data_IF_664449833675
#
_entry.id   IF_664449833675
#
_cell.length_a   1.000
_cell.length_b   1.000
_cell.length_c   1.000
_cell.angle_alpha   90.00
_cell.angle_beta   90.00
_cell.angle_gamma   90.00
#
_symmetry.space_group_name_H-M   'P 1'
#
loop_
_entity.id
_entity.type
_entity.pdbx_description
1 polymer ?
#
# COMPACT_ATOMS: atom_id res chain seq x y z
N UNK A 1 8.86 -36.35 29.13
CA UNK A 1 8.76 -35.43 29.96
C UNK A 1 7.42 -34.97 29.34
N UNK A 2 6.21 -34.70 30.56
CA UNK A 2 5.12 -33.76 29.73
C UNK A 2 5.56 -32.40 29.59
N UNK A 3 5.21 -31.31 28.81
CA UNK A 3 5.39 -30.36 28.46
C UNK A 3 4.51 -29.68 29.02
N UNK A 4 3.83 -28.99 30.27
CA UNK A 4 2.94 -27.63 30.78
C UNK A 4 2.66 -26.48 29.90
N UNK A 5 1.98 -27.01 28.80
CA UNK A 5 1.65 -25.68 27.62
C UNK A 5 1.27 -24.50 28.57
N UNK A 6 0.79 -24.35 29.49
CA UNK A 6 0.40 -23.63 30.63
C UNK A 6 1.75 -22.33 31.08
N UNK A 7 2.64 -23.20 30.78
CA UNK A 7 4.17 -22.26 31.71
C UNK A 7 4.80 -22.03 30.18
N UNK A 8 4.44 -22.23 28.84
CA UNK A 8 4.91 -21.83 27.33
C UNK A 8 5.06 -20.27 27.65
N UNK A 9 5.90 -19.23 27.46
CA UNK A 9 5.62 -18.04 27.63
C UNK A 9 6.28 -17.58 26.31
N UNK A 10 5.93 -16.13 25.79
CA UNK A 10 6.55 -15.94 24.47
C UNK A 10 6.90 -14.45 24.44
N UNK A 11 7.84 -13.91 24.42
CA UNK A 11 8.92 -12.49 24.43
C UNK A 11 9.53 -12.41 23.28
N UNK A 12 9.98 -10.98 23.08
CA UNK A 12 10.56 -10.14 22.34
C UNK A 12 12.26 -10.71 22.35
N UNK A 13 12.64 -10.87 21.19
CA UNK A 13 14.59 -11.18 21.58
C UNK A 13 15.03 -9.92 22.07
N UNK A 14 15.89 -10.58 22.66
CA UNK A 14 16.72 -9.47 23.14
C UNK A 14 17.85 -9.00 22.46
N UNK A 15 18.41 -7.98 22.42
CA UNK A 15 19.85 -7.55 21.68
C UNK A 15 21.45 -8.62 21.49
N UNK A 16 21.25 -9.10 22.67
CA UNK A 16 22.23 -10.13 23.05
C UNK A 16 22.10 -11.50 22.47
N UNK A 17 20.80 -11.67 21.93
CA UNK A 17 20.19 -12.86 21.57
C UNK A 17 20.00 -13.45 20.17
N UNK A 18 20.18 -11.76 19.29
CA UNK A 18 19.52 -11.83 17.91
C UNK A 18 20.82 -12.81 17.22
N UNK A 19 21.67 -12.92 17.64
CA UNK A 19 22.90 -14.12 16.88
C UNK A 19 22.45 -15.61 17.01
N UNK A 20 22.04 -16.10 17.97
CA UNK A 20 21.69 -17.27 18.53
C UNK A 20 20.07 -17.36 17.86
N UNK A 21 19.30 -16.11 17.76
CA UNK A 21 17.92 -16.49 16.61
C UNK A 21 18.61 -16.98 15.10
N UNK A 22 19.18 -16.18 14.64
CA UNK A 22 19.54 -16.19 13.37
C UNK A 22 19.92 -17.79 13.19
N UNK A 23 21.22 -17.87 14.10
CA UNK A 23 21.48 -19.10 13.83
C UNK A 23 20.91 -20.66 13.95
N UNK A 24 19.95 -20.62 14.68
CA UNK A 24 18.95 -21.68 14.95
C UNK A 24 17.72 -21.23 13.81
N UNK A 25 17.53 -20.40 13.29
CA UNK A 25 16.64 -20.27 12.31
C UNK A 25 17.05 -20.70 10.86
N UNK A 26 18.41 -19.90 10.78
CA UNK A 26 19.36 -20.36 9.46
C UNK A 26 19.50 -22.44 9.28
N UNK A 27 19.88 -23.06 10.29
CA UNK A 27 19.76 -24.25 10.60
C UNK A 27 18.60 -24.77 10.65
N UNK A 28 17.38 -24.75 11.24
CA UNK A 28 16.36 -25.48 11.47
C UNK A 28 15.45 -24.82 10.18
N UNK A 29 15.31 -23.72 10.33
CA UNK A 29 13.78 -23.35 9.13
C UNK A 29 14.27 -23.40 8.11
N UNK A 30 13.68 -24.46 7.02
CA UNK A 30 13.59 -24.79 5.76
C UNK A 30 13.79 -23.70 4.49
N UNK A 31 13.62 -22.75 5.20
CA UNK A 31 14.38 -21.41 4.45
C UNK A 31 15.68 -20.59 4.47
N UNK A 32 15.74 -21.33 5.89
CA UNK A 32 16.83 -20.41 7.15
C UNK A 32 16.43 -18.89 7.52
N UNK A 33 17.38 -18.00 7.82
CA UNK A 33 16.79 -16.52 8.65
C UNK A 33 16.91 -15.82 7.56
N UNK A 34 16.21 -14.73 8.14
CA UNK A 34 15.50 -14.01 7.43
C UNK A 34 16.02 -12.65 8.39
N UNK A 35 16.73 -11.70 7.53
CA UNK A 35 17.49 -10.36 7.98
C UNK A 35 15.96 -9.52 8.25
N UNK A 36 16.43 -8.44 9.21
CA UNK A 36 15.35 -7.49 9.97
C UNK A 36 15.49 -6.08 8.77
N UNK A 37 14.80 -6.69 8.13
CA UNK A 37 14.40 -5.25 7.32
C UNK A 37 13.16 -4.80 7.39
N UNK A 38 13.20 -3.58 7.47
CA UNK A 38 11.73 -2.45 8.10
C UNK A 38 11.44 -2.73 9.14
N UNK A 39 10.25 -2.45 9.19
CA UNK A 39 9.49 -2.77 10.78
C UNK A 39 8.98 -4.89 10.94
N UNK A 40 10.10 -4.73 11.84
CA UNK A 40 10.46 -6.39 12.48
C UNK A 40 10.35 -7.10 13.00
N UNK A 41 9.53 -7.37 14.06
CA UNK A 41 9.74 -8.20 15.33
C UNK A 41 9.87 -9.66 15.01
N UNK A 42 10.61 -10.23 16.51
CA UNK A 42 11.32 -11.38 16.78
C UNK A 42 10.68 -11.87 17.72
N UNK A 43 10.17 -12.50 18.09
CA UNK A 43 9.91 -13.84 19.37
C UNK A 43 10.70 -14.93 19.60
N UNK A 44 11.05 -15.06 21.03
CA UNK A 44 11.20 -16.10 21.19
C UNK A 44 9.94 -17.25 21.85
N UNK A 45 9.43 -18.47 21.97
CA UNK A 45 8.94 -18.80 22.90
C UNK A 45 9.88 -20.01 23.48
N UNK A 46 9.59 -19.90 25.07
CA UNK A 46 10.17 -20.46 26.35
C UNK A 46 9.28 -21.34 27.00
N UNK A 47 9.92 -22.46 27.27
CA UNK A 47 9.51 -23.54 28.51
C UNK A 47 10.79 -23.34 29.98
N UNK A 48 10.20 -23.06 31.14
CA UNK A 48 11.42 -23.09 31.95
C UNK A 48 12.39 -22.54 31.54
N UNK A 49 12.33 -21.50 30.83
CA UNK A 49 13.91 -20.81 30.15
C UNK A 49 14.54 -21.30 29.13
N UNK A 50 14.25 -22.47 28.39
CA UNK A 50 14.56 -23.02 27.64
C UNK A 50 13.89 -22.89 26.40
N UNK A 51 14.54 -22.39 25.41
CA UNK A 51 13.98 -21.91 23.83
C UNK A 51 12.93 -23.08 23.38
N UNK A 52 11.71 -23.17 22.69
CA UNK A 52 11.14 -24.24 22.18
C UNK A 52 10.67 -23.79 20.85
N UNK A 53 10.51 -22.73 20.70
CA UNK A 53 9.96 -22.23 19.34
C UNK A 53 10.41 -20.75 19.04
N UNK A 54 10.78 -20.24 17.50
CA UNK A 54 11.19 -18.77 17.34
C UNK A 54 10.50 -18.08 16.36
N UNK A 55 9.36 -17.38 16.13
CA UNK A 55 8.69 -16.50 15.35
C UNK A 55 8.88 -15.44 14.72
N UNK A 56 8.95 -14.80 13.88
CA UNK A 56 8.88 -13.79 12.91
C UNK A 56 7.74 -13.02 12.51
N UNK A 57 7.55 -11.90 12.52
CA UNK A 57 6.53 -10.56 12.10
C UNK A 57 7.20 -9.91 11.78
N UNK A 58 7.33 -9.69 10.16
CA UNK A 58 7.43 -8.65 9.51
C UNK A 58 6.57 -7.81 8.84
N UNK A 59 7.13 -6.53 7.62
CA UNK A 59 6.20 -5.95 6.86
C UNK A 59 5.36 -6.72 5.88
N UNK A 60 4.31 -6.87 5.45
CA UNK A 60 3.00 -7.80 4.84
C UNK A 60 3.90 -7.68 3.61
N UNK A 61 3.33 -8.76 3.07
CA UNK A 61 3.59 -9.00 1.36
C UNK A 61 2.83 -7.69 0.28
N UNK A 62 3.57 -7.25 -0.30
CA UNK A 62 3.03 -5.55 -1.24
C UNK A 62 2.39 -5.96 -1.69
N UNK A 63 1.44 -7.13 -2.69
CA UNK A 63 1.06 -7.99 -3.34
C UNK A 63 0.30 -9.03 -2.63
N UNK A 64 -0.52 -9.31 -2.60
CA UNK A 64 -1.71 -10.61 -2.14
C UNK A 64 -2.62 -10.65 -2.70
N UNK A 65 -3.02 -11.03 -3.71
CA UNK A 65 -4.44 -11.05 -4.42
C UNK A 65 -5.65 -11.77 -3.72
N UNK A 66 -4.94 -12.87 -3.16
CA UNK A 66 -6.23 -14.06 -1.93
C UNK A 66 -6.53 -12.95 -1.05
N UNK A 67 -5.60 -12.58 -0.37
CA UNK A 67 -5.86 -11.40 1.08
C UNK A 67 -6.75 -10.02 0.37
N UNK A 68 -6.22 -9.37 -0.49
CA UNK A 68 -6.88 -8.32 -0.93
C UNK A 68 -8.59 -8.51 -1.36
N UNK A 69 -8.37 -9.79 -2.23
CA UNK A 69 -9.94 -10.19 -2.43
C UNK A 69 -10.52 -10.08 -0.58
N UNK A 70 -10.06 -10.91 -0.22
CA UNK A 70 -10.60 -11.10 1.22
C UNK A 70 -10.96 -10.16 1.70
N UNK A 71 -10.34 -8.77 2.08
CA UNK A 71 -10.80 -8.04 2.74
C UNK A 71 -11.64 -6.64 1.71
N UNK A 72 -11.54 -7.32 0.45
CA UNK A 72 -12.39 -6.29 -0.19
C UNK A 72 -11.20 -4.91 -0.95
N UNK A 73 -10.51 -4.88 -0.87
CA UNK A 73 -9.41 -4.13 -1.40
C UNK A 73 -9.56 -3.80 -3.04
N UNK A 74 -9.58 -2.79 -3.45
CA UNK A 74 -9.72 -2.34 -5.07
C UNK A 74 -8.01 -1.96 -4.82
N UNK A 75 -7.83 -1.54 -6.05
CA UNK A 75 -5.93 -1.19 -5.88
C UNK A 75 -5.97 -0.33 -5.73
N UNK A 76 -6.62 1.08 -5.19
CA UNK A 76 -7.18 2.76 -4.86
C UNK A 76 -6.36 2.62 -3.21
N UNK A 77 -6.73 1.76 -2.25
CA UNK A 77 -6.75 1.25 -0.80
C UNK A 77 -5.28 0.64 -0.49
N UNK A 78 -5.19 -0.04 -1.22
CA UNK A 78 -4.22 -1.02 -0.99
C UNK A 78 -3.08 -0.77 -0.41
N UNK A 79 -2.32 0.12 -0.62
CA UNK A 79 -0.96 0.29 -0.47
C UNK A 79 -0.71 1.11 1.27
N UNK A 80 -1.82 2.47 1.43
CA UNK A 80 -1.91 3.07 1.98
C UNK A 80 -2.28 2.28 3.84
N UNK A 81 -2.60 1.18 3.62
CA UNK A 81 -3.44 0.41 4.77
C UNK A 81 -2.21 -0.64 5.00
N UNK A 82 -1.20 -0.92 4.46
CA UNK A 82 -0.09 -2.25 4.48
C UNK A 82 0.81 -1.64 5.44
N UNK A 83 0.24 -1.10 6.52
CA UNK A 83 1.30 -0.56 7.49
C UNK A 83 0.41 -1.29 8.85
N UNK A 84 -1.27 -1.62 8.54
CA UNK A 84 -1.80 -1.99 9.78
C UNK A 84 -2.14 -3.51 9.20
N UNK A 85 -0.83 -4.10 8.62
CA UNK A 85 -0.88 -5.89 8.49
C UNK A 85 0.36 -6.15 8.76
N UNK A 86 0.88 -7.37 8.69
CA UNK A 86 1.85 -7.83 9.40
C UNK A 86 2.09 -9.35 8.64
N UNK A 87 3.17 -9.78 8.59
CA UNK A 87 3.17 -11.10 7.79
C UNK A 87 3.69 -12.05 8.80
N UNK A 88 3.35 -12.87 9.77
CA UNK A 88 4.32 -14.02 10.22
C UNK A 88 4.79 -14.79 9.12
N UNK A 89 6.21 -14.08 9.12
CA UNK A 89 7.72 -14.37 7.67
C UNK A 89 8.23 -15.44 7.84
N UNK A 90 8.53 -16.23 9.49
CA UNK A 90 9.47 -17.06 10.05
C UNK A 90 8.38 -17.70 11.05
N UNK A 91 8.19 -19.08 11.09
CA UNK A 91 7.66 -19.55 12.18
C UNK A 91 8.80 -21.34 12.39
N UNK A 92 9.65 -21.24 13.30
CA UNK A 92 10.30 -22.16 13.66
C UNK A 92 9.69 -23.06 14.77
N UNK A 93 9.36 -24.33 15.45
CA UNK A 93 9.53 -25.05 16.24
C UNK A 93 10.78 -25.95 16.73
N UNK A 94 11.65 -26.11 17.06
CA UNK A 94 13.06 -26.27 17.34
C UNK A 94 12.44 -28.22 17.45
N UNK A 95 13.56 -28.82 16.82
CA UNK A 95 13.50 -30.03 16.59
C UNK A 95 13.12 -31.07 18.03
N UNK A 96 13.43 -30.42 18.62
CA UNK A 96 13.57 -31.41 20.41
C UNK A 96 11.98 -30.73 20.62
N UNK A 97 11.34 -29.88 20.24
CA UNK A 97 10.12 -29.39 20.87
C UNK A 97 8.76 -30.06 20.19
N UNK A 98 8.76 -30.50 19.51
CA UNK A 98 7.68 -31.65 18.49
C UNK A 98 6.81 -31.83 18.94
N UNK A 99 5.87 -31.26 20.62
CA UNK A 99 4.58 -31.43 21.22
C UNK A 99 3.65 -31.21 20.68
N UNK A 100 2.24 -31.43 20.64
CA UNK A 100 0.56 -31.93 20.29
C UNK A 100 0.50 -30.12 20.95
N UNK A 101 0.01 -29.22 20.36
CA UNK A 101 -0.33 -28.02 20.67
C UNK A 101 0.81 -27.05 20.85
N UNK A 102 1.87 -27.41 21.01
CA UNK A 102 2.90 -25.96 21.19
C UNK A 102 2.76 -25.07 20.11
N UNK A 103 2.67 -25.36 19.13
CA UNK A 103 2.99 -24.36 17.95
C UNK A 103 1.45 -23.27 18.10
N UNK A 104 0.64 -24.10 17.89
CA UNK A 104 -0.75 -23.08 18.03
C UNK A 104 -0.81 -22.32 19.16
N UNK A 105 -0.52 -22.64 20.49
CA UNK A 105 0.01 -22.22 21.89
C UNK A 105 0.68 -20.55 21.10
N UNK A 106 1.51 -21.09 21.07
CA UNK A 106 2.82 -20.17 20.80
C UNK A 106 2.47 -18.78 19.64
N UNK A 107 1.40 -19.08 18.44
CA UNK A 107 0.47 -18.47 17.77
C UNK A 107 -0.60 -17.56 18.91
N UNK A 108 -1.51 -18.05 19.50
CA UNK A 108 -1.57 -17.80 20.51
C UNK A 108 -1.72 -16.57 21.12
N UNK A 109 -0.28 -17.12 21.72
CA UNK A 109 0.65 -16.17 22.77
C UNK A 109 1.20 -14.40 22.24
N UNK A 110 1.70 -15.07 21.01
CA UNK A 110 2.03 -13.80 19.81
C UNK A 110 0.66 -13.12 19.59
N UNK A 111 -0.52 -13.18 19.40
CA UNK A 111 -1.41 -13.26 19.12
C UNK A 111 -2.30 -11.90 20.28
N UNK A 112 -1.82 -12.53 21.56
CA UNK A 112 -1.93 -11.45 22.64
C UNK A 112 -1.24 -10.31 23.20
N UNK A 113 -0.22 -10.76 22.57
CA UNK A 113 0.95 -9.03 22.66
C UNK A 113 1.56 -8.54 21.78
N UNK A 114 1.11 -9.23 20.53
CA UNK A 114 1.84 -8.50 19.25
C UNK A 114 1.45 -6.75 18.76
N UNK A 115 -0.91 -6.35 19.25
CA UNK A 115 -0.66 -5.34 18.86
C UNK A 115 0.21 -4.23 19.92
N UNK A 116 0.39 -4.76 21.27
CA UNK A 116 0.79 -4.11 22.04
C UNK A 116 2.72 -3.51 21.71
N UNK A 117 3.27 -4.65 21.17
CA UNK A 117 4.91 -4.83 21.00
C UNK A 117 4.85 -4.11 19.80
N UNK A 118 3.82 -4.23 18.32
CA UNK A 118 4.08 -3.31 17.76
C UNK A 118 3.60 -2.09 17.32
N UNK A 119 2.92 -1.61 18.47
CA UNK A 119 2.49 0.35 18.57
C UNK A 119 3.40 0.67 19.36
N UNK A 120 3.67 0.17 20.27
CA UNK A 120 5.21 0.67 21.33
C UNK A 120 6.44 0.71 20.29
N UNK A 121 7.07 -0.31 19.58
CA UNK A 121 7.95 -0.10 19.02
C UNK A 121 7.99 0.80 17.21
N UNK A 122 6.88 0.57 16.50
CA UNK A 122 6.91 1.07 15.47
C UNK A 122 5.70 2.26 15.56
N UNK A 123 5.46 2.51 16.58
CA UNK A 123 4.51 3.89 17.05
C UNK A 123 2.69 3.96 16.42
N UNK A 124 2.73 2.66 15.95
CA UNK A 124 1.51 2.71 14.60
C UNK A 124 0.50 1.01 15.22
N UNK A 125 -0.73 0.93 14.78
CA UNK A 125 -1.39 -0.25 15.13
C UNK A 125 -0.91 -1.25 13.81
N UNK A 126 -1.14 -2.15 14.35
CA UNK A 126 -1.44 -3.77 13.57
C UNK A 126 -2.94 -4.15 13.79
N UNK A 127 -3.92 -4.30 12.47
CA UNK A 127 -5.44 -5.16 12.72
C UNK A 127 -5.38 -6.57 11.87
N UNK A 128 -4.07 -7.15 11.57
CA UNK A 128 -4.50 -8.13 10.75
C UNK A 128 -3.20 -9.13 10.63
N UNK A 129 -2.78 -10.04 10.71
CA UNK A 129 -1.63 -10.89 10.58
C UNK A 129 -1.55 -11.72 9.29
N UNK A 130 -0.98 -11.77 8.45
CA UNK A 130 -0.35 -12.59 7.21
C UNK A 130 0.00 -13.78 7.15
N UNK A 131 0.15 -15.12 6.59
CA UNK A 131 1.46 -15.78 6.47
C UNK A 131 1.01 -17.08 5.46
N UNK A 132 1.96 -17.46 4.54
CA UNK A 132 2.08 -18.05 3.32
C UNK A 132 2.41 -19.24 3.87
N UNK A 133 1.90 -20.52 3.97
CA UNK A 133 2.17 -21.64 3.98
C UNK A 133 2.29 -22.68 2.51
N UNK A 134 3.79 -23.51 2.53
CA UNK A 134 4.05 -23.48 1.09
C UNK A 134 3.37 -25.30 1.04
N UNK A 135 2.24 -25.55 0.28
CA UNK A 135 2.22 -26.72 0.42
C UNK A 135 2.84 -27.71 0.22
N UNK A 136 4.04 -27.85 -0.61
CA UNK A 136 5.04 -28.47 -0.73
C UNK A 136 5.42 -29.51 0.57
N UNK A 137 5.59 -28.71 1.41
CA UNK A 137 5.93 -28.92 2.83
C UNK A 137 4.86 -29.41 4.11
N UNK A 138 3.97 -28.44 4.28
CA UNK A 138 2.64 -28.38 5.37
C UNK A 138 1.42 -28.08 4.45
N UNK A 139 0.43 -28.27 5.44
CA UNK A 139 -1.17 -27.87 4.99
C UNK A 139 -1.43 -27.22 5.97
N UNK A 140 -0.61 -26.58 6.77
CA UNK A 140 -1.10 -25.36 7.41
C UNK A 140 -1.66 -25.74 8.52
N UNK A 141 -1.92 -27.01 8.80
CA UNK A 141 -2.75 -27.45 10.24
C UNK A 141 -2.72 -26.25 11.65
N UNK A 142 -1.62 -25.95 11.87
CA UNK A 142 -1.06 -25.08 13.08
C UNK A 142 -1.66 -23.68 13.25
N UNK A 143 -1.63 -23.15 11.36
CA UNK A 143 -2.68 -21.93 11.42
C UNK A 143 -4.25 -22.15 11.46
N UNK A 144 -4.80 -23.20 10.94
CA UNK A 144 -5.87 -23.76 11.33
C UNK A 144 -6.47 -24.10 13.00
N UNK A 145 -5.22 -24.91 13.46
CA UNK A 145 -6.02 -24.97 14.85
C UNK A 145 -5.67 -23.57 15.71
N UNK A 146 -4.86 -22.80 15.09
CA UNK A 146 -4.98 -20.99 15.84
C UNK A 146 -6.34 -20.23 15.00
N UNK A 147 -7.15 -21.13 14.65
CA UNK A 147 -8.05 -20.38 14.28
C UNK A 147 -7.82 -19.39 13.17
N UNK A 148 -7.02 -19.09 11.94
CA UNK A 148 -6.45 -18.38 11.01
C UNK A 148 -7.67 -19.22 9.72
N UNK A 149 -8.03 -18.10 8.75
CA UNK A 149 -8.85 -18.06 7.64
C UNK A 149 -7.70 -18.15 6.62
N UNK A 150 -7.76 -19.57 6.03
CA UNK A 150 -7.27 -19.37 4.20
C UNK A 150 -8.35 -18.83 3.49
N UNK A 151 -7.66 -17.92 2.58
CA UNK A 151 -8.08 -17.08 2.15
C UNK A 151 -8.09 -17.01 0.48
N UNK A 152 -7.28 -18.20 0.28
CA UNK A 152 -7.12 -18.28 -1.61
C UNK A 152 -5.58 -18.73 -1.20
N UNK A 153 -5.12 -18.97 -2.67
CA UNK A 153 -3.96 -19.16 -3.06
C UNK A 153 -3.04 -17.72 -3.52
N UNK A 154 -1.50 -18.29 -3.56
CA UNK A 154 -0.85 -16.87 -4.46
C UNK A 154 -0.58 -17.73 -5.87
N UNK A 155 -0.16 -17.03 -6.65
CA UNK A 155 0.01 -16.93 -8.30
C UNK A 155 1.09 -17.57 -8.52
N UNK A 156 2.02 -17.91 -7.25
CA UNK A 156 3.33 -18.34 -7.72
C UNK A 156 4.79 -17.60 -7.68
N UNK A 157 4.84 -16.06 -8.26
CA UNK A 157 5.38 -15.60 -8.56
C UNK A 157 6.19 -14.72 -7.35
N UNK A 158 7.74 -15.06 -7.63
CA UNK A 158 8.97 -14.09 -6.50
C UNK A 158 8.83 -12.85 -6.99
N UNK A 159 8.93 -11.84 -6.08
CA UNK A 159 10.19 -10.57 -6.37
C UNK A 159 11.68 -11.30 -6.71
N UNK A 160 12.61 -10.93 -7.80
CA UNK A 160 13.71 -10.45 -8.36
C UNK A 160 14.14 -9.38 -7.94
N UNK A 161 15.88 -8.53 -8.29
CA UNK A 161 16.11 -7.60 -8.08
C UNK A 161 15.75 -7.09 -9.64
N UNK A 162 15.30 -7.98 -10.56
CA UNK A 162 15.01 -6.96 -12.02
C UNK A 162 13.32 -6.90 -11.85
N UNK A 163 12.61 -7.37 -11.00
CA UNK A 163 10.92 -7.61 -11.11
C UNK A 163 10.44 -8.57 -10.48
N UNK A 164 9.82 -9.59 -11.33
CA UNK A 164 8.62 -10.32 -10.63
C UNK A 164 9.44 -11.75 -11.83
N UNK A 165 9.84 -12.74 -11.15
CA UNK A 165 9.53 -13.94 -11.63
C UNK A 165 8.59 -14.13 -13.01
N UNK A 166 9.81 -14.36 -13.80
CA UNK A 166 8.61 -14.82 -15.48
C UNK A 166 7.60 -16.38 -15.14
N UNK A 167 8.24 -17.38 -14.37
CA UNK A 167 7.87 -18.36 -14.48
C UNK A 167 7.28 -18.43 -12.53
N UNK A 168 6.45 -18.91 -12.72
CA UNK A 168 5.22 -19.18 -11.65
C UNK A 168 5.88 -20.33 -11.21
N UNK A 169 6.12 -20.31 -9.57
CA UNK A 169 6.49 -21.60 -8.82
C UNK A 169 5.47 -22.50 -8.32
N UNK A 170 4.77 -23.03 -7.42
CA UNK A 170 4.05 -23.51 -6.41
C UNK A 170 2.92 -22.63 -5.98
N UNK A 171 1.77 -22.62 -6.24
CA UNK A 171 1.02 -21.74 -5.52
C UNK A 171 1.50 -21.98 -3.74
N UNK A 172 1.70 -20.78 -3.23
CA UNK A 172 1.81 -20.70 -1.72
C UNK A 172 0.07 -20.46 -0.95
N UNK A 173 -0.56 -21.11 0.26
CA UNK A 173 -1.58 -20.88 1.04
C UNK A 173 -1.58 -20.07 1.66
N UNK A 174 -3.06 -18.92 1.29
CA UNK A 174 -2.57 -17.51 2.26
C UNK A 174 -3.57 -17.90 3.43
N UNK A 175 -3.11 -17.59 4.83
CA UNK A 175 -3.97 -17.87 6.14
C UNK A 175 -3.61 -16.11 6.46
N UNK A 176 -5.27 -15.24 6.95
CA UNK A 176 -5.08 -14.80 7.53
C UNK A 176 -5.67 -14.39 9.13
N UNK A 177 -5.54 -13.80 9.75
CA UNK A 177 -5.84 -13.56 11.63
C UNK A 177 -5.85 -12.39 11.69
N UNK A 178 -7.26 -11.92 12.05
CA UNK A 178 -7.83 -10.48 12.83
C UNK A 178 -6.86 -10.40 13.58
N UNK A 179 -6.39 -9.56 14.10
CA UNK A 179 -6.10 -9.43 15.96
C UNK A 179 -6.87 -8.21 16.26
N UNK A 180 -8.15 -8.12 15.61
CA UNK A 180 -8.97 -6.81 16.21
C UNK A 180 -10.02 -7.35 16.02
N UNK A 181 -11.54 -7.57 16.58
CA UNK A 181 -12.34 -8.46 15.90
C UNK A 181 -13.83 -7.34 14.61
N UNK A 182 -13.33 -5.80 14.38
CA UNK A 182 -13.82 -5.54 13.72
C UNK A 182 -12.74 -5.13 12.53
N UNK A 183 -11.48 -5.89 12.78
CA UNK A 183 -10.19 -5.62 11.92
C UNK A 183 -10.39 -5.92 10.36
N UNK A 184 -11.75 -6.59 9.89
CA UNK A 184 -12.01 -6.73 8.58
C UNK A 184 -13.16 -5.66 8.16
N UNK A 185 -13.93 -5.50 8.72
CA UNK A 185 -14.91 -3.96 8.58
C UNK A 185 -13.41 -3.04 8.70
N UNK A 186 -13.07 -2.61 9.36
CA UNK A 186 -12.19 -1.16 9.93
C UNK A 186 -11.37 -1.26 8.23
N UNK A 187 -10.72 -2.43 7.98
CA UNK A 187 -9.89 -2.59 6.94
C UNK A 187 -10.54 -2.44 5.11
N UNK A 188 -11.66 -2.65 5.10
CA UNK A 188 -12.73 -2.79 4.09
C UNK A 188 -13.15 -1.21 4.13
N UNK A 189 -13.25 -0.45 5.00
CA UNK A 189 -13.91 0.66 4.97
C UNK A 189 -13.10 1.83 4.17
N UNK A 190 -14.23 2.29 3.38
CA UNK A 190 -13.61 3.75 2.13
C UNK A 190 -12.44 4.31 3.25
N UNK A 191 -13.28 5.59 4.61
CA UNK A 191 -12.26 5.88 5.14
C UNK A 191 -11.94 5.23 6.21
N UNK A 192 -10.41 5.31 6.50
CA UNK A 192 -10.21 5.09 8.23
C UNK A 192 -10.24 5.54 9.06
N UNK A 193 -10.39 5.85 10.16
CA UNK A 193 -10.48 5.95 11.36
C UNK A 193 -9.15 7.33 11.43
N UNK A 194 -8.94 8.56 12.08
CA UNK A 194 -7.13 9.30 12.03
C UNK A 194 -6.44 8.20 12.49
N UNK A 195 -6.83 7.56 13.72
CA UNK A 195 -5.94 6.51 14.14
C UNK A 195 -5.00 5.41 13.57
N UNK A 196 -5.91 5.19 12.71
CA UNK A 196 -5.28 4.12 11.45
C UNK A 196 -4.86 4.84 9.86
N UNK A 197 -4.46 6.16 10.03
CA UNK A 197 -4.25 6.83 8.80
C UNK A 197 -2.11 6.98 8.72
N UNK A 198 -2.09 6.03 8.82
CA UNK A 198 -0.38 5.78 8.73
C UNK A 198 0.57 5.77 7.94
N UNK A 199 -0.22 5.86 6.61
CA UNK A 199 0.60 6.10 5.46
C UNK A 199 0.19 7.64 5.16
N UNK A 200 1.47 8.34 4.59
CA UNK A 200 0.78 9.40 2.96
C UNK A 200 0.03 8.50 2.22
N UNK A 201 -0.90 9.50 1.45
CA UNK A 201 -1.67 9.11 0.10
C UNK A 201 -0.93 8.66 -1.05
N UNK A 202 -0.80 7.54 -1.11
CA UNK A 202 -0.03 6.62 -2.12
C UNK A 202 -0.58 5.65 -2.78
N UNK A 203 -1.36 6.07 -3.41
CA UNK A 203 -1.84 5.40 -4.80
C UNK A 203 -0.68 4.76 -5.53
N UNK A 204 -0.12 3.46 -5.29
CA UNK A 204 0.95 2.24 -6.61
C UNK A 204 0.05 2.77 -8.00
N UNK A 205 0.13 3.09 -9.14
CA UNK A 205 -0.75 2.93 -10.59
C UNK A 205 -0.25 1.81 -10.63
N UNK A 206 -1.61 0.82 -11.50
CA UNK A 206 -1.70 -0.27 -11.93
C UNK A 206 -0.65 -0.10 -13.75
N UNK A 207 0.07 -0.93 -14.40
CA UNK A 207 -0.02 -0.85 -15.86
C UNK A 207 -1.13 -0.34 -16.70
N UNK A 208 -2.25 -0.72 -16.58
CA UNK A 208 -3.48 -0.21 -16.97
C UNK A 208 -3.49 0.91 -17.12
N UNK A 209 -3.61 1.97 -15.74
CA UNK A 209 -3.72 3.38 -15.03
C UNK A 209 -2.68 3.75 -15.48
N UNK A 210 -1.71 3.56 -16.08
CA UNK A 210 -0.03 4.29 -16.32
C UNK A 210 -0.34 4.53 -18.31
N UNK A 211 -1.23 3.46 -18.72
CA UNK A 211 -1.83 3.68 -20.20
C UNK A 211 -2.74 3.92 -20.07
N UNK A 212 -3.93 4.18 -19.56
CA UNK A 212 -4.99 4.87 -19.75
C UNK A 212 -4.93 6.15 -19.49
N UNK A 213 -4.09 6.92 -18.62
CA UNK A 213 -4.04 8.11 -17.67
C UNK A 213 -3.56 8.85 -18.77
N UNK A 214 -2.90 9.37 -19.84
CA UNK A 214 -2.06 10.04 -21.17
C UNK A 214 -3.55 10.38 -21.91
N UNK A 215 -4.67 9.15 -21.75
CA UNK A 215 -5.66 9.50 -22.62
C UNK A 215 -6.57 10.55 -22.52
N UNK A 216 -7.17 10.13 -21.39
CA UNK A 216 -8.27 11.69 -20.55
C UNK A 216 -7.80 12.34 -21.07
N UNK A 217 -6.51 13.45 -21.23
CA UNK A 217 -5.52 14.31 -21.60
C UNK A 217 -5.70 14.85 -22.62
N UNK A 218 -6.04 13.90 -24.19
CA UNK A 218 -5.66 14.15 -25.50
C UNK A 218 -6.13 14.96 -25.81
N UNK A 219 -7.49 14.90 -25.47
CA UNK A 219 -8.72 16.44 -26.07
C UNK A 219 -7.86 17.97 -25.63
N UNK A 220 -7.62 18.20 -24.87
CA UNK A 220 -6.88 19.36 -24.61
C UNK A 220 -5.73 19.93 -25.31
N UNK A 221 -6.01 21.35 -26.06
CA UNK A 221 -5.54 22.25 -26.63
C UNK A 221 -4.01 22.36 -26.27
N UNK A 222 -2.98 22.01 -26.80
CA UNK A 222 -1.63 22.67 -26.07
C UNK A 222 -1.07 23.85 -26.34
N UNK A 223 -1.21 24.66 -24.80
CA UNK A 223 -1.06 25.77 -25.04
C UNK A 223 0.38 26.43 -24.89
N UNK A 224 1.35 25.40 -25.58
CA UNK A 224 2.81 25.95 -25.85
C UNK A 224 2.91 26.39 -27.07
N UNK A 225 4.02 27.01 -27.40
CA UNK A 225 4.32 27.40 -28.84
C UNK A 225 4.76 26.20 -29.49
N UNK A 226 4.70 25.85 -30.78
CA UNK A 226 5.61 24.55 -31.54
C UNK A 226 6.57 24.14 -31.35
N UNK A 227 8.08 25.30 -31.22
CA UNK A 227 9.28 24.50 -30.66
C UNK A 227 9.28 24.08 -29.13
N UNK A 228 8.52 24.25 -28.56
CA UNK A 228 8.51 23.15 -27.42
C UNK A 228 8.02 22.35 -26.97
N UNK A 229 6.93 22.11 -27.82
CA UNK A 229 6.65 20.40 -28.02
C UNK A 229 7.35 18.95 -27.76
N UNK A 230 7.92 19.16 -27.49
CA UNK A 230 9.07 17.99 -27.30
C UNK A 230 8.46 16.70 -26.55
N UNK A 231 7.24 16.68 -25.57
CA UNK A 231 7.15 15.52 -25.07
C UNK A 231 5.40 16.36 -25.39
N UNK A 232 4.58 15.38 -25.91
CA UNK A 232 2.83 15.57 -26.05
C UNK A 232 2.51 16.01 -24.71
N UNK A 233 1.56 16.85 -24.61
CA UNK A 233 0.88 17.78 -23.57
C UNK A 233 0.05 16.19 -22.48
N UNK A 234 -0.30 15.54 -23.47
CA UNK A 234 -1.30 14.02 -22.94
C UNK A 234 -0.08 13.53 -21.77
N UNK A 235 0.86 13.13 -22.25
CA UNK A 235 1.92 12.45 -21.42
C UNK A 235 2.62 13.25 -20.47
N UNK A 236 3.09 14.35 -20.79
CA UNK A 236 3.16 15.61 -19.64
C UNK A 236 2.12 15.00 -18.08
N UNK A 237 0.77 15.60 -18.68
CA UNK A 237 -0.70 15.50 -17.92
C UNK A 237 -0.60 14.28 -17.20
N UNK A 238 -0.20 13.26 -17.68
CA UNK A 238 -0.93 11.76 -17.81
C UNK A 238 0.57 11.49 -16.08
N UNK A 239 1.95 12.02 -16.93
CA UNK A 239 2.87 12.15 -15.70
C UNK A 239 2.46 12.43 -14.70
N UNK A 240 2.27 14.11 -14.57
CA UNK A 240 1.75 15.09 -13.43
C UNK A 240 0.71 14.39 -12.46
N UNK A 241 -0.84 13.91 -13.24
CA UNK A 241 -1.69 13.36 -12.24
C UNK A 241 -1.01 11.66 -11.98
N UNK A 242 -0.41 11.16 -12.46
CA UNK A 242 -0.02 9.84 -12.02
C UNK A 242 0.99 9.87 -11.02
N UNK A 243 1.69 11.48 -10.53
CA UNK A 243 2.50 11.07 -9.38
C UNK A 243 2.04 11.74 -8.89
N UNK A 244 1.16 12.89 -8.86
CA UNK A 244 -0.02 13.55 -7.20
C UNK A 244 -0.95 11.87 -7.14
N UNK A 245 -1.23 11.51 -8.03
CA UNK A 245 -2.08 9.85 -7.54
C UNK A 245 -0.83 8.75 -6.51
N UNK A 246 0.07 9.26 -6.54
CA UNK A 246 1.06 8.62 -6.29
C UNK A 246 1.59 9.34 -5.31
N UNK A 247 0.97 10.62 -4.37
CA UNK A 247 1.33 11.18 -3.53
C UNK A 247 2.07 12.24 -3.81
N UNK A 248 3.12 12.49 -4.44
CA UNK A 248 3.66 13.44 -4.67
C UNK A 248 3.46 14.79 -4.98
N UNK A 249 4.13 15.75 -4.06
CA UNK A 249 3.88 17.00 -3.92
C UNK A 249 4.70 18.44 -4.20
N UNK A 250 4.44 19.49 -5.56
CA UNK A 250 5.46 20.24 -5.85
C UNK A 250 5.95 19.67 -7.24
N UNK A 251 6.34 20.79 -7.90
CA UNK A 251 7.43 20.25 -9.59
C UNK A 251 8.33 19.43 -8.88
N UNK A 252 9.02 19.87 -8.01
CA UNK A 252 10.50 18.94 -8.04
C UNK A 252 10.14 17.55 -7.84
N UNK A 253 9.58 16.87 -6.87
CA UNK A 253 8.41 15.60 -6.40
C UNK A 253 8.37 14.92 -7.62
N UNK A 254 7.07 15.86 -8.31
CA UNK A 254 6.89 15.39 -9.57
C UNK A 254 8.05 14.60 -10.39
N UNK A 255 9.18 15.92 -10.51
CA UNK A 255 9.78 15.62 -11.62
C UNK A 255 11.29 14.09 -10.95
N UNK A 256 11.05 14.08 -10.09
CA UNK A 256 11.71 12.95 -9.02
C UNK A 256 11.19 11.96 -9.45
N UNK A 257 9.55 11.64 -8.96
CA UNK A 257 8.81 10.31 -9.29
C UNK A 257 9.59 9.38 -10.84
N UNK A 258 9.08 11.17 -11.89
CA UNK A 258 8.86 10.42 -13.16
C UNK A 258 10.42 10.26 -13.51
N UNK A 259 11.19 10.33 -13.25
CA UNK A 259 12.80 10.04 -13.46
C UNK A 259 12.99 9.04 -13.02
N UNK A 260 12.44 8.42 -11.54
CA UNK A 260 12.19 7.13 -11.32
C UNK A 260 11.73 6.23 -11.85
N UNK A 261 10.76 6.08 -12.88
CA UNK A 261 10.02 5.07 -13.62
C UNK A 261 10.97 4.26 -13.75
N UNK A 262 10.72 2.95 -14.57
CA UNK A 262 11.44 2.06 -15.07
C UNK A 262 11.16 2.02 -16.51
N UNK A 263 12.09 1.76 -17.44
CA UNK A 263 11.53 1.84 -19.12
C UNK A 263 9.94 1.55 -19.48
N UNK A 264 9.59 0.51 -19.29
CA UNK A 264 8.38 -0.50 -19.18
C UNK A 264 7.23 0.75 -18.70
N UNK A 265 7.55 1.56 -17.55
CA UNK A 265 6.47 2.39 -17.24
C UNK A 265 6.29 3.95 -18.17
N UNK A 266 7.67 4.41 -18.03
CA UNK A 266 7.72 5.09 -19.16
C UNK A 266 6.94 5.19 -20.67
N UNK A 267 7.53 3.98 -20.88
CA UNK A 267 6.48 2.98 -21.92
C UNK A 267 5.02 3.50 -21.72
N UNK A 268 4.42 3.14 -21.17
CA UNK A 268 2.91 3.26 -20.57
C UNK A 268 2.59 4.48 -20.67
N UNK A 269 3.19 5.43 -20.24
CA UNK A 269 3.09 6.90 -20.24
C UNK A 269 3.35 7.34 -21.47
N UNK A 270 3.46 6.92 -22.54
CA UNK A 270 3.48 7.11 -23.73
C UNK A 270 4.90 8.17 -23.77
N UNK A 271 5.67 7.92 -23.34
CA UNK A 271 7.14 8.74 -23.27
C UNK A 271 7.66 8.67 -24.27
N UNK A 272 8.18 9.66 -24.56
CA UNK A 272 8.62 9.98 -26.28
C UNK A 272 10.30 8.97 -26.23
N UNK A 273 10.95 8.20 -27.45
CA UNK A 273 11.93 7.52 -27.56
C UNK A 273 12.97 8.38 -28.11
N UNK A 274 14.41 8.84 -27.52
CA UNK A 274 15.70 9.62 -27.76
C UNK A 274 16.66 8.28 -27.59
N UNK A 275 17.51 8.25 -28.49
CA UNK A 275 18.92 7.51 -28.34
C UNK A 275 17.99 6.15 -27.35
N UNK A 276 17.09 5.23 -27.79
CA UNK A 276 16.87 3.93 -27.56
C UNK A 276 15.56 4.02 -26.55
N UNK A 277 15.97 5.40 -25.86
CA UNK A 277 15.21 5.09 -24.21
C UNK A 277 14.29 5.78 -23.97
N UNK A 278 13.21 5.48 -22.93
CA UNK A 278 12.05 6.64 -23.19
C UNK A 278 12.64 7.55 -22.36
N UNK A 279 12.33 8.89 -22.56
CA UNK A 279 12.88 9.79 -21.96
C UNK A 279 11.25 10.49 -20.99
N UNK A 280 11.53 10.89 -19.69
CA UNK A 280 10.44 11.79 -19.59
C UNK A 280 10.42 13.34 -19.23
N UNK A 281 9.30 14.06 -19.41
CA UNK A 281 9.74 15.62 -18.78
C UNK A 281 10.68 15.83 -18.09
N UNK A 282 11.23 17.04 -17.68
CA UNK A 282 12.04 17.71 -17.07
C UNK A 282 10.72 18.47 -16.50
N UNK A 283 11.61 19.03 -14.80
CA UNK A 283 10.76 19.96 -14.43
C UNK A 283 10.65 21.18 -14.43
N UNK A 284 10.98 21.79 -15.64
CA UNK A 284 10.69 22.84 -16.19
C UNK A 284 9.94 22.69 -17.19
N UNK A 285 9.57 21.67 -18.16
CA UNK A 285 8.66 21.20 -18.97
C UNK A 285 7.38 20.97 -18.13
N UNK A 286 7.42 20.63 -16.54
CA UNK A 286 6.33 20.01 -16.12
C UNK A 286 5.69 21.31 -15.96
N UNK A 287 6.86 22.02 -15.09
CA UNK A 287 6.02 23.40 -14.72
C UNK A 287 5.79 24.64 -15.69
N UNK A 288 6.47 24.23 -17.13
CA UNK A 288 5.89 25.15 -18.01
C UNK A 288 3.98 24.96 -18.81
N UNK A 289 4.08 23.65 -18.85
CA UNK A 289 2.74 22.76 -19.42
C UNK A 289 1.62 23.61 -18.10
N UNK A 290 2.31 23.02 -17.00
CA UNK A 290 1.37 23.22 -15.32
C UNK A 290 0.83 24.73 -15.36
N UNK A 291 1.27 25.76 -15.50
CA UNK A 291 1.46 27.33 -15.61
C UNK A 291 0.41 28.06 -16.73
N UNK A 292 0.40 27.01 -18.08
CA UNK A 292 -0.19 27.34 -19.29
C UNK A 292 -1.59 27.03 -19.37
N UNK A 293 -1.45 25.44 -18.64
CA UNK A 293 -3.01 24.75 -19.46
C UNK A 293 -4.51 25.89 -18.58
N UNK A 294 -5.18 25.22 -19.39
CA UNK A 294 -6.87 25.88 -19.02
C UNK A 294 -7.00 25.01 -18.06
N UNK A 295 -7.36 25.90 -16.73
CA UNK A 295 -7.67 25.17 -15.80
C UNK A 295 -9.16 24.14 -15.37
N UNK A 296 -10.27 24.93 -16.51
CA UNK A 296 -11.50 24.29 -17.10
C UNK A 296 -11.50 23.07 -17.48
N UNK A 297 -10.72 23.08 -18.94
CA UNK A 297 -10.21 21.85 -19.58
C UNK A 297 -9.29 20.75 -18.92
N UNK A 298 -8.51 20.80 -17.85
CA UNK A 298 -8.05 20.33 -16.86
C UNK A 298 -8.55 19.77 -16.19
N UNK A 299 -9.96 20.14 -15.67
CA UNK A 299 -10.78 20.07 -14.39
C UNK A 299 -11.87 18.61 -15.45
N UNK A 300 -12.12 19.18 -16.68
CA UNK A 300 -13.20 18.49 -17.39
C UNK A 300 -12.76 17.06 -17.79
N UNK A 301 -10.77 16.92 -18.15
CA UNK A 301 -10.40 15.63 -17.90
C UNK A 301 -10.23 15.05 -16.80
N UNK A 302 -9.94 15.74 -15.73
CA UNK A 302 -9.83 14.86 -14.14
C UNK A 302 -11.50 14.61 -14.15
N UNK A 303 -12.45 15.13 -14.21
CA UNK A 303 -13.48 14.38 -14.02
C UNK A 303 -13.96 12.94 -14.95
N UNK A 304 -13.58 13.16 -16.17
CA UNK A 304 -13.81 12.36 -17.14
C UNK A 304 -13.25 11.40 -16.39
N UNK A 305 -11.73 11.02 -16.45
CA UNK A 305 -10.86 10.26 -15.42
C UNK A 305 -11.65 9.54 -14.40
N UNK A 306 -12.24 10.53 -13.22
CA UNK A 306 -12.56 10.12 -12.15
C UNK A 306 -14.30 9.30 -12.62
N UNK A 307 -14.78 9.54 -12.99
CA UNK A 307 -15.88 8.88 -13.46
C UNK A 307 -15.78 7.56 -14.08
N UNK A 308 -14.90 7.45 -14.83
CA UNK A 308 -14.48 6.09 -15.85
C UNK A 308 -13.89 4.57 -14.75
N UNK A 309 -13.36 5.69 -12.91
CA UNK A 309 -12.29 4.69 -12.34
C UNK A 309 -13.09 4.80 -10.93
N UNK A 310 -13.88 6.29 -10.39
CA UNK A 310 -13.89 6.17 -9.18
C UNK A 310 -15.62 5.51 -9.26
N UNK A 311 -15.50 4.44 -8.71
CA UNK A 311 -16.65 3.65 -8.61
C UNK A 311 -18.16 4.03 -8.17
N UNK A 312 -19.24 3.73 -8.50
CA UNK A 312 -20.20 3.99 -8.21
C UNK A 312 -20.94 5.03 -6.90
N UNK A 313 -20.15 4.83 -6.13
CA UNK A 313 -20.59 5.25 -4.39
C UNK A 313 -19.68 6.19 -4.00
N UNK A 314 -20.13 7.04 -3.67
CA UNK A 314 -20.39 8.09 -2.55
C UNK A 314 -21.22 8.49 -2.28
N UNK A 315 -20.99 7.77 -0.81
CA UNK A 315 -21.96 8.08 0.38
C UNK A 315 -22.26 9.17 1.22
N UNK A 316 -21.24 10.07 1.16
CA UNK A 316 -21.01 11.01 1.76
C UNK A 316 -20.11 12.28 0.70
N UNK A 317 -20.58 13.89 0.77
CA UNK A 317 -19.85 14.66 0.24
C UNK A 317 -19.02 15.57 1.22
N UNK A 318 -17.88 16.52 0.89
CA UNK A 318 -17.34 17.16 1.86
C UNK A 318 -17.63 18.58 1.19
N UNK A 319 -17.43 19.56 2.23
CA UNK A 319 -17.81 21.12 1.20
C UNK A 319 -16.61 21.82 1.88
N UNK A 320 -15.97 22.31 0.41
CA UNK A 320 -14.40 23.48 0.87
C UNK A 320 -15.41 24.37 -0.10
N UNK A 321 -15.08 25.95 0.94
CA UNK A 321 -15.56 26.99 0.55
C UNK A 321 -14.00 27.92 0.63
N UNK A 322 -13.59 28.42 -0.60
CA UNK A 322 -12.47 28.91 -0.40
C UNK A 322 -12.74 30.25 -1.00
N UNK A 323 -11.81 31.64 -0.35
CA UNK A 323 -12.00 33.23 -0.14
C UNK A 323 -10.66 33.09 -0.71
N UNK A 324 -11.34 33.97 -2.43
CA UNK A 324 -10.01 34.30 -3.22
C UNK A 324 -9.78 35.33 -3.00
N UNK A 325 -8.21 35.66 -2.26
CA UNK A 325 -7.50 36.83 -2.02
C UNK A 325 -7.31 37.47 -3.23
N UNK A 326 -7.52 38.73 -3.10
CA UNK A 326 -8.08 39.87 -4.39
C UNK A 326 -9.01 39.60 -5.57
N UNK A 327 -9.42 39.08 -5.74
CA UNK A 327 -10.92 38.71 -6.71
C UNK A 327 -11.75 39.21 -5.97
N UNK A 328 -11.85 40.38 -6.83
CA UNK A 328 -13.43 41.65 -6.70
C UNK A 328 -13.98 41.46 -7.72
N UNK A 329 -15.66 40.99 -7.16
CA UNK A 329 -16.39 40.69 -8.19
C UNK A 329 -16.89 42.27 -8.59
N UNK A 330 -17.32 42.73 -10.02
CA UNK A 330 -18.28 43.84 -10.16
C UNK A 330 -18.74 45.04 -9.63
N UNK A 331 -19.25 44.38 -8.31
CA UNK A 331 -20.06 45.07 -7.42
C UNK A 331 -19.35 45.05 -6.02
N UNK A 332 -17.98 44.73 -5.95
CA UNK A 332 -17.16 45.21 -4.86
C UNK A 332 -16.77 43.91 -4.11
N UNK A 333 -17.57 42.99 -4.46
CA UNK A 333 -17.55 41.65 -3.16
C UNK A 333 -16.42 40.69 -3.37
N UNK A 334 -15.61 40.22 -2.54
CA UNK A 334 -14.65 38.76 -2.42
C UNK A 334 -15.12 37.70 -3.04
N UNK A 335 -15.20 37.25 -4.02
CA UNK A 335 -15.47 35.78 -4.95
C UNK A 335 -14.98 35.02 -3.88
N UNK A 336 -16.02 34.11 -3.93
CA UNK A 336 -16.18 32.96 -2.70
C UNK A 336 -16.61 31.59 -3.30
N UNK A 337 -15.36 30.92 -3.61
CA UNK A 337 -15.69 29.70 -4.60
C UNK A 337 -15.98 28.63 -3.78
N UNK A 338 -17.26 27.68 -3.92
CA UNK A 338 -17.35 26.74 -3.38
C UNK A 338 -17.30 25.04 -4.04
N UNK A 339 -16.55 24.26 -3.70
CA UNK A 339 -16.72 23.13 -4.07
C UNK A 339 -16.85 22.20 -3.20
N UNK A 340 -17.89 20.98 -3.64
CA UNK A 340 -18.07 20.03 -3.12
C UNK A 340 -17.88 19.07 -3.81
N UNK A 341 -16.98 18.02 -3.18
CA UNK A 341 -15.83 16.84 -2.83
C UNK A 341 -16.38 15.36 -2.42
N UNK A 342 -16.35 14.71 -3.53
CA UNK A 342 -16.94 13.53 -2.89
C UNK A 342 -15.71 12.87 -2.01
N UNK A 343 -16.07 12.09 -0.47
CA UNK A 343 -15.36 12.42 0.21
C UNK A 343 -14.77 10.79 0.22
N UNK A 344 -15.15 10.04 -0.51
CA UNK A 344 -14.24 9.16 -0.66
C UNK A 344 -13.61 8.73 -2.36
N UNK A 345 -14.38 9.38 -3.48
CA UNK A 345 -13.80 9.84 -5.00
C UNK A 345 -12.43 10.70 -4.73
N UNK A 346 -12.85 11.98 -4.05
CA UNK A 346 -12.34 13.04 -4.12
C UNK A 346 -12.67 13.79 -5.22
N UNK A 347 -13.89 13.34 -5.82
CA UNK A 347 -14.16 14.36 -7.04
C UNK A 347 -14.85 15.58 -6.78
N UNK A 348 -14.59 16.45 -7.05
CA UNK A 348 -15.00 17.70 -7.34
C UNK A 348 -16.51 17.82 -7.95
N UNK A 349 -17.39 17.80 -7.64
CA UNK A 349 -18.58 17.91 -8.23
C UNK A 349 -19.69 19.23 -9.24
N UNK A 350 -18.78 20.00 -8.34
CA UNK A 350 -19.21 21.66 -8.50
C UNK A 350 -18.04 22.34 -8.46
N UNK A 351 -18.03 23.19 -9.25
CA UNK A 351 -17.52 24.81 -8.89
C UNK A 351 -17.64 25.96 -9.14
N UNK A 352 -18.62 26.59 -8.69
CA UNK A 352 -19.85 27.08 -9.08
C UNK A 352 -19.60 28.43 -7.92
N UNK A 353 -19.55 29.68 -8.24
CA UNK A 353 -19.23 31.49 -8.28
C UNK A 353 -20.54 31.32 -7.15
N UNK A 354 -20.02 31.49 -5.91
CA UNK A 354 -21.45 31.48 -4.86
C UNK A 354 -21.52 33.21 -4.92
N UNK A 355 -23.07 33.32 -5.23
CA UNK A 355 -23.93 34.55 -4.59
C UNK A 355 -23.94 34.40 -3.31
N UNK A 356 -23.82 35.75 -2.46
CA UNK A 356 -23.92 36.06 -1.42
C UNK A 356 -25.95 35.07 -0.81
N UNK A 357 -25.27 34.34 0.24
CA UNK A 357 -26.97 34.26 0.77
C UNK A 357 -26.93 34.86 1.53
N UNK A 358 -28.25 36.02 1.71
CA UNK A 358 -28.45 36.87 2.44
C UNK A 358 -28.99 36.45 3.97
#
# INVERSE_FOLDING_TARGET
MVVDLKQVLVRPVHQSEEKRYQDLMQEYHYLGSLPKISETLWYIATWLNEWVALISFSAPALKCKARDRWIGWDFRHQYDRLKLLTNNSRFLVLPDWHYPNLASRVLSLCHKRLCKDWQERFGHPVLLMETFVDPKFFIGTVYRAANWVYVGDTKGFRRTRQGYSSTAQLPKMVFVKPLHAKAHTILSQPILEPRYRIGGHKIMLSAKHMLSLPDFFREIPDPRRGQGRRHSLSTVLGIVAGAVLCGMRGYQAISDWAQSLGPKARERFNCRRENGSYVVPSNNVIRDVLIRIDPAELDRALQRWNQAHGGENDQALAIDGKTMRNAIDEQGHQIHIMSAIGHQTKICHTQKKSVLCR
#
